data_IF_910114897907
#
_entry.id   IF_910114897907
#
_cell.length_a   1.000
_cell.length_b   1.000
_cell.length_c   1.000
_cell.angle_alpha   90.00
_cell.angle_beta   90.00
_cell.angle_gamma   90.00
#
_symmetry.space_group_name_H-M   'P 1'
#
loop_
_entity.id
_entity.type
_entity.pdbx_description
1 polymer ?
#
# COMPACT_ATOMS: atom_id res chain seq x y z
N UNK A 1 9.29 -5.35 -5.21
CA UNK A 1 9.42 -6.19 -3.84
C UNK A 1 10.60 -7.13 -3.66
N UNK A 2 11.78 -6.90 -4.70
CA UNK A 2 13.08 -7.73 -4.23
C UNK A 2 13.43 -7.34 -3.28
N UNK A 3 13.16 -5.70 -2.87
CA UNK A 3 13.52 -4.89 -2.08
C UNK A 3 12.92 -5.63 -0.39
N UNK A 4 11.91 -5.93 -0.52
CA UNK A 4 10.82 -6.60 0.33
C UNK A 4 11.55 -7.90 1.01
N UNK A 5 11.93 -8.43 -0.33
CA UNK A 5 12.65 -9.93 0.43
C UNK A 5 13.46 -9.60 0.72
N UNK A 6 14.95 -8.89 0.42
CA UNK A 6 15.74 -8.44 1.00
C UNK A 6 15.88 -7.98 2.54
N UNK A 7 14.70 -7.40 2.56
CA UNK A 7 14.70 -7.25 3.96
C UNK A 7 13.80 -7.70 5.08
N UNK A 8 13.27 -8.89 4.29
CA UNK A 8 12.60 -9.80 5.31
C UNK A 8 10.76 -9.77 5.23
N UNK A 9 10.18 -8.50 4.61
CA UNK A 9 9.31 -8.01 4.43
C UNK A 9 8.01 -9.06 3.60
N UNK A 10 6.96 -9.56 4.23
CA UNK A 10 5.90 -9.58 2.95
C UNK A 10 5.41 -8.14 3.11
N UNK A 11 4.76 -8.43 1.48
CA UNK A 11 3.90 -7.19 1.39
C UNK A 11 4.45 -6.44 -0.18
N UNK A 12 3.54 -5.50 -0.60
CA UNK A 12 3.63 -4.53 -1.09
C UNK A 12 4.60 -2.97 -0.99
N UNK A 13 5.40 -2.83 -1.09
CA UNK A 13 6.14 -1.19 -1.61
C UNK A 13 5.34 -0.65 -2.26
N UNK A 14 4.87 0.53 -1.98
CA UNK A 14 4.35 1.49 -2.97
C UNK A 14 5.86 2.12 -3.34
N UNK A 15 5.58 1.87 -4.68
CA UNK A 15 6.84 3.25 -5.41
C UNK A 15 6.07 4.30 -5.86
N UNK A 16 4.72 4.83 -5.79
CA UNK A 16 4.53 5.99 -6.48
C UNK A 16 3.20 6.28 -6.19
N UNK A 17 2.46 7.25 -5.74
CA UNK A 17 1.11 7.38 -5.31
C UNK A 17 0.55 8.61 -6.15
N UNK A 18 -0.30 8.30 -7.09
CA UNK A 18 -0.71 9.45 -7.87
C UNK A 18 -1.40 10.42 -7.15
N UNK A 19 -0.88 11.71 -7.70
CA UNK A 19 -1.85 13.18 -7.11
C UNK A 19 -3.66 12.59 -7.55
N UNK A 20 -4.21 13.33 -6.24
CA UNK A 20 -5.85 12.66 -6.38
C UNK A 20 -6.05 11.22 -6.74
N UNK A 21 -5.61 10.96 -6.62
CA UNK A 21 -6.01 9.47 -6.39
C UNK A 21 -6.56 8.77 -4.89
N UNK A 22 -7.24 7.83 -5.15
CA UNK A 22 -7.50 7.08 -3.80
C UNK A 22 -6.64 6.92 -2.81
N UNK A 23 -5.33 6.38 -2.72
CA UNK A 23 -4.00 6.42 -2.37
C UNK A 23 -3.79 7.59 -1.98
N UNK A 24 -3.63 8.84 -2.73
CA UNK A 24 -3.07 10.34 -1.99
C UNK A 24 -3.96 10.57 -1.36
N UNK A 25 -5.31 10.23 -1.58
CA UNK A 25 -6.48 11.02 -0.61
C UNK A 25 -6.12 10.09 1.15
N UNK A 26 -5.55 9.10 1.15
CA UNK A 26 -5.82 7.96 2.24
C UNK A 26 -4.32 8.45 2.94
N UNK A 27 -3.51 9.22 2.38
CA UNK A 27 -2.38 10.05 2.63
C UNK A 27 -1.20 8.20 2.82
N UNK A 28 -1.10 7.65 1.42
CA UNK A 28 -0.35 6.88 1.49
C UNK A 28 0.93 7.26 0.74
N UNK A 29 2.20 6.92 1.39
CA UNK A 29 3.19 7.35 0.99
C UNK A 29 4.29 6.33 -0.18
N UNK A 30 5.02 7.39 -1.22
CA UNK A 30 5.40 6.51 -2.17
C UNK A 30 6.84 6.73 -1.92
N UNK A 31 7.75 5.49 -2.38
CA UNK A 31 9.26 5.75 -2.29
C UNK A 31 9.99 6.96 -2.94
N UNK A 32 10.54 7.42 -2.35
CA UNK A 32 11.49 8.49 -2.82
C UNK A 32 12.66 8.49 -2.72
N UNK A 33 13.58 9.11 -3.93
CA UNK A 33 14.93 8.89 -4.29
C UNK A 33 15.29 10.57 -3.89
N UNK A 34 16.45 10.31 -2.68
CA UNK A 34 16.71 11.98 -2.20
C UNK A 34 17.88 11.32 -2.23
N UNK A 35 18.66 12.75 -2.14
CA UNK A 35 20.71 12.66 -2.07
C UNK A 35 20.84 11.67 -1.08
N UNK A 36 20.44 11.79 0.03
CA UNK A 36 21.26 10.74 0.77
C UNK A 36 20.66 9.14 0.32
N UNK A 37 19.87 8.98 -0.31
CA UNK A 37 19.34 7.80 -1.05
C UNK A 37 17.72 7.52 -1.25
N UNK A 38 17.46 5.99 -0.56
CA UNK A 38 16.06 6.32 -0.79
C UNK A 38 15.29 6.07 0.50
N UNK A 39 14.29 6.56 0.45
CA UNK A 39 13.21 6.66 1.37
C UNK A 39 12.30 5.55 0.72
N UNK A 40 12.10 4.82 1.28
CA UNK A 40 11.06 4.02 1.18
C UNK A 40 9.34 4.36 1.35
N UNK A 41 9.08 4.10 0.76
CA UNK A 41 7.42 4.09 0.57
C UNK A 41 6.76 2.96 1.86
N UNK A 42 5.64 2.93 2.49
CA UNK A 42 4.65 2.20 2.98
C UNK A 42 4.39 0.87 2.11
N UNK A 43 4.56 -0.08 2.89
CA UNK A 43 4.45 -1.42 2.53
C UNK A 43 3.23 -1.69 2.91
N UNK A 44 2.07 -2.70 2.25
CA UNK A 44 0.94 -2.57 1.98
C UNK A 44 1.60 -4.07 2.66
N UNK A 45 0.75 -4.80 4.29
CA UNK A 45 1.03 -5.84 4.71
C UNK A 45 -0.38 -6.77 4.73
N UNK A 46 -1.92 -5.81 4.55
CA UNK A 46 -2.85 -6.86 4.53
C UNK A 46 -3.91 -5.59 4.54
N UNK A 47 -5.25 -6.14 3.67
CA UNK A 47 -6.08 -5.74 4.00
C UNK A 47 -7.12 -5.98 4.48
N UNK A 48 -8.04 -5.92 5.27
CA UNK A 48 -9.23 -6.24 6.10
C UNK A 48 -8.76 -7.14 6.80
N UNK A 49 -7.26 -7.00 7.29
CA UNK A 49 -6.62 -7.95 8.57
C UNK A 49 -6.75 -9.35 7.59
N UNK A 50 -6.64 -9.15 6.20
CA UNK A 50 -6.14 -10.94 5.56
C UNK A 50 -4.85 -9.87 4.82
N UNK A 51 -3.06 -11.06 5.03
CA UNK A 51 -2.76 -10.86 4.48
C UNK A 51 -1.96 -10.76 2.95
N UNK A 52 -1.48 -9.62 2.57
CA UNK A 52 -0.96 -9.79 1.60
C UNK A 52 0.11 -9.87 0.92
N UNK A 53 0.43 -10.32 0.20
CA UNK A 53 2.09 -11.08 0.42
C UNK A 53 2.51 -10.81 -1.45
N UNK A 54 1.41 -10.29 -2.29
CA UNK A 54 2.47 -10.10 -3.68
C UNK A 54 0.84 -8.92 -4.31
N UNK A 55 1.42 -8.45 -5.74
CA UNK A 55 0.18 -8.29 -6.43
C UNK A 55 -0.54 -8.52 -6.40
N UNK A 56 -1.07 -9.95 -6.96
CA UNK A 56 -1.86 -10.46 -7.42
C UNK A 56 -3.13 -10.69 -6.20
N UNK A 57 -2.70 -10.79 -4.74
CA UNK A 57 -3.45 -11.08 -3.63
C UNK A 57 -3.63 -9.87 -3.18
N UNK A 58 -2.92 -8.45 -3.60
CA UNK A 58 -4.15 -7.13 -3.52
C UNK A 58 -5.00 -6.79 -4.56
N UNK A 59 -4.98 -7.39 -5.85
CA UNK A 59 -5.76 -7.42 -6.92
C UNK A 59 -7.09 -7.90 -6.47
N UNK A 60 -6.80 -9.48 -6.14
CA UNK A 60 -7.91 -10.11 -5.87
C UNK A 60 -8.46 -9.87 -4.59
N UNK A 61 -8.13 -9.42 -3.58
CA UNK A 61 -8.38 -8.82 -2.34
C UNK A 61 -9.18 -7.19 -3.09
N UNK A 62 -8.95 -6.62 -3.69
CA UNK A 62 -9.44 -5.31 -4.07
C UNK A 62 -10.77 -5.76 -5.19
N UNK A 63 -10.88 -6.66 -5.78
CA UNK A 63 -11.49 -6.73 -6.65
C UNK A 63 -12.86 -7.72 -5.92
N UNK A 64 -12.82 -7.89 -5.15
CA UNK A 64 -14.34 -8.49 -3.99
C UNK A 64 -14.78 -7.41 -3.24
N UNK A 65 -14.48 -6.40 -3.41
CA UNK A 65 -15.24 -5.18 -3.00
C UNK A 65 -15.59 -4.55 -4.51
N UNK A 66 -16.49 -3.28 -4.03
CA UNK A 66 -16.76 -2.41 -5.07
C UNK A 66 -16.55 -0.69 -4.29
N UNK A 67 -17.07 -0.19 -5.52
CA UNK A 67 -16.31 1.22 -5.61
C UNK A 67 -17.73 1.71 -4.58
N UNK A 68 -17.04 2.41 -3.53
CA UNK A 68 -17.55 3.12 -3.05
C UNK A 68 -17.68 2.13 -1.18
N UNK A 69 -16.45 1.20 -1.18
CA UNK A 69 -16.70 0.48 -0.09
C UNK A 69 -15.26 1.28 0.32
N UNK A 70 -15.26 0.94 1.70
CA UNK A 70 -14.05 1.48 2.63
C UNK A 70 -13.73 0.20 3.01
N UNK A 71 -12.00 0.48 2.51
CA UNK A 71 -11.21 -0.80 3.17
C UNK A 71 -9.92 -0.21 4.11
N UNK A 72 -9.81 -1.13 5.36
CA UNK A 72 -8.90 -0.85 5.88
C UNK A 72 -7.50 -1.68 5.80
N UNK A 73 -6.09 -0.65 5.37
CA UNK A 73 -5.16 -1.46 4.93
C UNK A 73 -4.14 -1.25 6.47
N UNK A 74 -3.47 -2.23 6.24
CA UNK A 74 -2.52 -2.83 7.20
C UNK A 74 -1.09 -2.11 7.39
N UNK A 75 -0.26 -1.19 7.09
CA UNK A 75 0.66 -0.56 6.36
C UNK A 75 2.13 -0.57 7.26
N UNK A 76 3.07 -0.77 6.79
CA UNK A 76 4.40 -0.78 7.60
C UNK A 76 4.97 0.87 6.92
N UNK A 77 4.90 1.85 8.04
CA UNK A 77 5.89 3.01 7.55
C UNK A 77 6.77 3.12 8.71
N UNK A 78 7.82 3.76 8.30
CA UNK A 78 8.84 4.32 9.90
C UNK A 78 9.38 2.97 10.55
N UNK A 79 9.17 1.36 9.96
CA UNK A 79 9.25 0.78 11.09
C UNK A 79 8.36 -0.02 11.66
N UNK A 80 6.73 1.21 11.89
CA UNK A 80 5.73 0.58 12.89
C UNK A 80 4.73 0.11 11.59
N UNK A 81 4.02 -0.26 12.44
CA UNK A 81 2.53 -0.95 11.63
C UNK A 81 1.10 -0.10 12.26
N UNK A 82 0.91 0.83 11.30
CA UNK A 82 -0.50 1.13 10.72
C UNK A 82 -1.16 0.83 10.25
N UNK A 83 -2.90 1.61 10.50
CA UNK A 83 -3.60 1.34 9.97
C UNK A 83 -4.93 2.42 8.96
N UNK A 84 -5.04 2.34 8.19
CA UNK A 84 -5.24 3.61 7.01
C UNK A 84 -6.47 3.09 6.44
N UNK A 85 -8.02 3.89 6.37
CA UNK A 85 -9.03 3.77 5.73
C UNK A 85 -8.79 4.42 4.68
N UNK A 86 -9.06 3.67 3.52
CA UNK A 86 -9.08 3.50 1.96
C UNK A 86 -10.72 4.41 1.43
N UNK A 87 -11.23 4.45 0.91
CA UNK A 87 -12.51 3.90 0.45
C UNK A 87 -12.32 4.26 -1.03
N UNK A 88 -12.32 3.28 -2.01
CA UNK A 88 -12.85 3.16 -3.49
C UNK A 88 -13.21 3.43 -4.21
N UNK A 89 -12.53 4.18 -4.93
CA UNK A 89 -12.92 5.45 -6.34
C UNK A 89 -12.56 4.35 -7.08
N UNK A 90 -13.36 4.74 -8.56
CA UNK A 90 -13.40 3.97 -9.78
C UNK A 90 -12.40 4.88 -10.49
N UNK A 91 -12.09 4.10 -11.31
CA UNK A 91 -10.59 4.39 -12.02
C UNK A 91 -10.88 4.69 -12.81
N UNK A 92 -10.56 5.47 -13.72
CA UNK A 92 -11.18 6.66 -15.19
C UNK A 92 -9.70 6.47 -16.15
#
# INVERSE_FOLDING_TARGET
RRLTEELGLEGIMILKVQPNSTAAKAGLRGTSQVREGLVLGDIILAINGKPIKDYDGLRDALERHEVGDTVTLTLLRDSSSIEVQVALEAMN
#
